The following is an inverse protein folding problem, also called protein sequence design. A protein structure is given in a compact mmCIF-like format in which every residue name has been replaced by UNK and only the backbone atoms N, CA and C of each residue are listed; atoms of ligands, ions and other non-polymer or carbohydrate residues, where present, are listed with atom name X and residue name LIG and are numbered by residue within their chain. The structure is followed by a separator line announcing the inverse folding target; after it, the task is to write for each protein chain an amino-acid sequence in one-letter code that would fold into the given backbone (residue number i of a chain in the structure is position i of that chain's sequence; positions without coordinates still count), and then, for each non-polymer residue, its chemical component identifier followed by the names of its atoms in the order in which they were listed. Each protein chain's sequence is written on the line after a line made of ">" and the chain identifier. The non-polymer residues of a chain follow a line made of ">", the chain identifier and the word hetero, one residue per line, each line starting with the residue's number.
data_IF_407752715087
#
_entry.id   IF_407752715087
#
_cell.length_a   1.000
_cell.length_b   1.000
_cell.length_c   1.000
_cell.angle_alpha   90.00
_cell.angle_beta   90.00
_cell.angle_gamma   90.00
#
_symmetry.space_group_name_H-M   'P 1'
#
loop_
_entity.id
_entity.type
_entity.pdbx_description
1 polymer ?
#
# COMPACT_ATOMS: atom_id res chain seq x y z
N UNK A 1 2.56 -8.44 3.50
CA UNK A 1 1.32 -8.57 3.27
C UNK A 1 0.18 -8.10 4.89
N UNK A 2 -0.18 -7.42 5.15
CA UNK A 2 -0.96 -7.10 5.97
C UNK A 2 -2.21 -5.53 5.63
N UNK A 3 -2.83 -6.08 6.74
CA UNK A 3 -4.67 -5.61 7.09
C UNK A 3 -4.15 -4.07 7.96
N UNK A 4 -5.00 -3.02 7.60
CA UNK A 4 -5.30 -2.01 8.42
C UNK A 4 -6.75 -1.91 8.16
N UNK A 5 -7.48 -1.93 9.35
CA UNK A 5 -8.85 -2.38 9.76
C UNK A 5 -9.60 -1.28 10.21
N UNK A 6 -10.80 -1.66 10.54
CA UNK A 6 -11.68 -0.77 11.24
C UNK A 6 -11.23 0.64 11.26
N UNK A 7 -11.07 0.90 9.88
CA UNK A 7 -11.14 2.53 9.45
C UNK A 7 -12.60 3.34 9.07
N UNK A 8 -12.95 4.38 9.56
CA UNK A 8 -14.14 4.73 9.13
C UNK A 8 -14.67 4.49 7.72
N UNK A 9 -15.99 4.91 7.48
CA UNK A 9 -16.33 4.61 6.30
C UNK A 9 -16.17 5.14 4.56
N UNK A 10 -15.59 4.81 3.83
CA UNK A 10 -15.24 5.79 2.87
C UNK A 10 -15.42 4.84 1.54
N UNK A 11 -16.87 5.42 0.68
CA UNK A 11 -17.57 4.78 0.08
C UNK A 11 -17.47 3.44 -0.09
N UNK A 12 -17.70 3.02 1.22
CA UNK A 12 -17.93 1.59 1.50
C UNK A 12 -16.84 0.94 1.77
N UNK A 13 -15.80 1.33 1.64
CA UNK A 13 -14.36 1.01 2.03
C UNK A 13 -14.19 0.61 3.76
N UNK A 14 -13.80 0.09 4.39
CA UNK A 14 -13.22 0.32 5.81
C UNK A 14 -12.08 -0.08 6.35
N UNK A 15 -11.17 -0.90 5.26
CA UNK A 15 -9.93 -1.56 5.44
C UNK A 15 -9.11 -1.01 4.22
N UNK A 16 -7.70 -1.23 4.31
CA UNK A 16 -7.03 -1.27 3.49
C UNK A 16 -5.58 -2.49 3.61
N UNK A 17 -6.03 -3.13 2.53
CA UNK A 17 -4.71 -4.24 2.02
C UNK A 17 -3.28 -3.90 2.16
N UNK A 18 -2.31 -3.64 2.67
CA UNK A 18 -0.86 -3.42 2.26
C UNK A 18 -0.06 -4.32 2.07
N UNK A 19 0.41 -4.26 0.77
CA UNK A 19 1.40 -5.01 0.38
C UNK A 19 3.05 -4.27 -0.31
N UNK A 20 3.60 -5.01 0.74
CA UNK A 20 5.17 -4.58 0.30
C UNK A 20 6.21 -5.32 -0.24
N UNK A 21 7.03 -4.74 -1.49
CA UNK A 21 7.97 -5.77 -1.83
C UNK A 21 8.94 -5.60 -0.57
N UNK A 22 9.77 -6.82 -0.50
CA UNK A 22 10.84 -6.72 0.87
C UNK A 22 11.79 -6.31 0.19
N UNK A 23 12.59 -6.28 -1.05
CA UNK A 23 13.72 -5.58 -1.70
C UNK A 23 13.49 -4.22 -1.85
N UNK A 24 12.43 -3.98 -3.27
CA UNK A 24 12.91 -2.79 -3.16
C UNK A 24 12.02 -1.90 -2.56
N UNK A 25 11.42 -1.91 -1.37
CA UNK A 25 10.46 -1.37 -0.34
C UNK A 25 9.13 -0.78 -1.46
N UNK A 26 8.51 -1.24 -2.71
CA UNK A 26 7.61 -0.62 -3.10
C UNK A 26 6.57 -1.44 -2.34
N UNK A 27 5.94 -0.54 -2.05
CA UNK A 27 3.97 -0.48 -1.40
C UNK A 27 3.42 -0.50 -2.55
N UNK A 28 2.22 -0.85 -2.14
CA UNK A 28 0.76 -0.89 -3.28
C UNK A 28 -0.23 -0.69 -1.71
N UNK A 29 -0.69 0.06 -2.06
CA UNK A 29 -2.58 0.65 -0.90
C UNK A 29 -3.58 0.52 -1.62
N UNK A 30 -4.59 -1.29 -1.10
CA UNK A 30 -5.39 -1.45 -2.08
C UNK A 30 -6.51 -0.94 -1.02
N UNK A 31 -7.07 -0.33 -1.23
CA UNK A 31 -9.00 0.01 -0.19
C UNK A 31 -9.90 -1.32 -0.48
N UNK A 32 -10.57 -1.59 0.74
CA UNK A 32 -11.09 -3.40 0.50
C UNK A 32 -11.80 -3.07 1.62
N UNK A 33 -12.44 -3.87 1.80
CA UNK A 33 -13.58 -4.39 3.57
C UNK A 33 -13.21 -5.21 4.00
N UNK A 34 -13.31 -5.43 5.65
CA UNK A 34 -12.96 -6.22 6.64
C UNK A 34 -13.66 -7.51 6.87
N UNK A 35 -14.68 -7.40 5.49
CA UNK A 35 -15.73 -8.40 5.56
C UNK A 35 -15.26 -9.35 4.55
N UNK A 36 -13.93 -9.36 3.67
CA UNK A 36 -13.59 -10.12 2.52
C UNK A 36 -13.41 -11.56 2.80
N UNK A 37 -13.32 -11.98 1.78
CA UNK A 37 -13.08 -13.70 1.63
C UNK A 37 -12.12 -14.02 1.51
N UNK A 38 -11.10 -15.14 1.72
CA UNK A 38 -10.14 -15.64 0.80
C UNK A 38 -9.77 -15.39 -0.81
N UNK A 39 -10.91 -15.70 -1.34
CA UNK A 39 -11.40 -15.43 -2.94
C UNK A 39 -11.30 -14.19 -2.84
N UNK A 40 -12.10 -13.07 -2.56
CA UNK A 40 -11.92 -11.69 -2.59
C UNK A 40 -10.19 -11.48 -2.73
N UNK A 41 -9.60 -11.90 -1.67
CA UNK A 41 -8.32 -11.59 -1.49
C UNK A 41 -7.37 -12.27 -2.56
N UNK A 42 -7.51 -13.41 -2.81
CA UNK A 42 -7.28 -13.90 -4.36
C UNK A 42 -7.35 -13.20 -5.80
N UNK A 43 -8.45 -12.45 -5.92
CA UNK A 43 -8.97 -11.67 -6.89
C UNK A 43 -7.89 -10.21 -6.47
N UNK A 44 -7.91 -9.89 -5.41
CA UNK A 44 -7.69 -8.57 -4.85
C UNK A 44 -5.76 -8.48 -5.36
N UNK A 45 -4.93 -9.95 -4.81
CA UNK A 45 -3.93 -10.28 -4.98
C UNK A 45 -3.27 -10.11 -6.15
N UNK A 46 -4.14 -11.10 -7.04
CA UNK A 46 -3.92 -11.45 -8.99
C UNK A 46 -4.06 -9.88 -9.58
N UNK A 47 -5.03 -8.99 -9.08
CA UNK A 47 -5.58 -8.18 -9.88
C UNK A 47 -4.25 -6.91 -9.37
N UNK A 48 -3.50 -6.39 -8.27
CA UNK A 48 -3.09 -5.83 -8.18
C UNK A 48 -1.42 -5.81 -7.32
N UNK A 49 -1.10 -7.22 -7.13
CA UNK A 49 0.32 -8.02 -7.23
C UNK A 49 0.62 -8.50 -8.01
N UNK A 50 0.56 -9.58 -8.70
CA UNK A 50 0.69 -10.39 -9.57
C UNK A 50 0.67 -9.80 -10.70
N UNK A 51 -0.32 -9.33 -11.70
CA UNK A 51 -0.58 -8.58 -12.81
C UNK A 51 0.41 -7.87 -12.93
N UNK A 52 0.94 -6.86 -11.87
CA UNK A 52 2.37 -5.58 -12.24
C UNK A 52 3.65 -6.14 -11.68
N UNK A 53 3.82 -6.85 -10.97
CA UNK A 53 4.72 -7.70 -10.67
C UNK A 53 4.98 -8.96 -10.42
N UNK A 54 4.31 -9.69 -10.97
CA UNK A 54 4.77 -11.08 -11.06
C UNK A 54 4.33 -11.93 -9.71
N UNK A 55 4.37 -13.22 -10.06
CA UNK A 55 4.39 -14.51 -8.92
C UNK A 55 5.49 -14.10 -7.82
N UNK A 56 5.52 -13.39 -6.48
CA UNK A 56 6.03 -13.90 -5.88
C UNK A 56 7.06 -14.91 -5.16
N UNK A 57 8.19 -15.14 -5.19
CA UNK A 57 8.73 -16.53 -4.23
C UNK A 57 8.09 -16.81 -2.87
N UNK A 58 7.76 -15.74 -1.89
CA UNK A 58 6.93 -16.09 -1.15
C UNK A 58 6.46 -14.83 -0.78
N UNK A 59 5.03 -15.54 0.62
CA UNK A 59 4.72 -13.79 1.32
C UNK A 59 4.69 -14.48 2.45
N UNK A 60 5.34 -12.76 3.17
CA UNK A 60 5.10 -12.88 4.24
C UNK A 60 3.48 -12.27 4.93
N UNK A 61 2.59 -12.60 5.55
CA UNK A 61 1.50 -11.92 6.42
C UNK A 61 1.36 -12.21 7.32
N UNK A 62 0.79 -11.51 8.63
CA UNK A 62 -0.07 -12.11 9.53
C UNK A 62 -1.07 -13.72 9.53
N UNK A 63 -1.23 -14.14 10.92
CA UNK A 63 -1.92 -15.31 11.15
C UNK A 63 -3.53 -14.92 10.82
N UNK A 64 -3.91 -13.76 10.20
CA UNK A 64 -4.87 -13.67 9.91
C UNK A 64 -6.01 -14.85 9.16
N UNK A 65 -7.10 -14.56 9.54
CA UNK A 65 -7.81 -16.00 9.12
C UNK A 65 -7.96 -16.13 7.78
N UNK A 66 -8.18 -15.23 6.66
CA UNK A 66 -7.73 -15.09 5.28
C UNK A 66 -6.45 -15.61 4.91
N UNK A 67 -4.97 -15.25 5.60
CA UNK A 67 -3.56 -15.99 5.21
C UNK A 67 -3.73 -16.95 5.11
N UNK A 68 -4.45 -17.84 6.55
CA UNK A 68 -4.40 -19.30 6.94
C UNK A 68 -5.38 -20.08 6.10
N UNK A 69 -6.03 -19.35 5.35
CA UNK A 69 -7.59 -20.04 5.18
C UNK A 69 -6.73 -21.43 4.18
N UNK A 70 -7.76 -22.59 4.21
CA UNK A 70 -7.50 -23.62 2.92
C UNK A 70 -7.38 -23.11 1.79
N UNK A 71 -8.11 -22.35 1.01
CA UNK A 71 -8.21 -21.54 -0.16
C UNK A 71 -6.92 -21.22 -0.17
N UNK A 72 -6.69 -19.55 0.67
CA UNK A 72 -5.15 -18.85 0.11
C UNK A 72 -3.82 -19.94 0.16
N UNK A 73 -3.93 -21.20 1.15
CA UNK A 73 -3.26 -22.12 1.01
C UNK A 73 -2.81 -22.67 -0.15
N UNK A 74 -3.98 -23.52 -0.72
CA UNK A 74 -3.66 -23.96 -2.00
C UNK A 74 -3.53 -23.42 -2.68
N UNK A 75 -4.16 -21.45 -3.35
CA UNK A 75 -3.45 -20.83 -4.04
C UNK A 75 -2.52 -21.01 -4.49
N UNK A 76 -1.71 -19.98 -2.92
CA UNK A 76 0.06 -20.37 -2.90
C UNK A 76 0.99 -22.00 -3.18
N UNK A 77 0.19 -22.67 -3.13
CA UNK A 77 0.79 -23.92 -3.18
C UNK A 77 1.05 -24.38 -4.41
N UNK A 78 -0.63 -24.03 -5.45
CA UNK A 78 -0.22 -24.46 -7.12
C UNK A 78 0.34 -23.12 -7.34
N UNK A 79 0.50 -21.97 -6.93
CA UNK A 79 1.33 -21.08 -7.58
C UNK A 79 3.31 -21.32 -7.36
N UNK A 80 3.35 -21.97 -6.10
CA UNK A 80 4.62 -22.40 -5.86
C UNK A 80 5.17 -20.89 -5.00
N UNK A 81 4.61 -20.41 -4.34
CA UNK A 81 4.71 -18.91 -3.20
C UNK A 81 5.21 -19.88 -2.03
N UNK A 82 6.02 -19.76 -1.18
CA UNK A 82 6.01 -20.05 0.12
C UNK A 82 5.35 -18.87 1.01
N UNK A 83 4.79 -19.56 2.04
CA UNK A 83 4.03 -18.64 3.26
C UNK A 83 4.93 -18.56 4.24
N UNK A 84 5.07 -17.51 4.87
CA UNK A 84 6.11 -17.36 5.93
C UNK A 84 4.92 -16.86 6.53
N UNK A 85 4.20 -17.03 7.83
CA UNK A 85 3.08 -16.52 8.84
C UNK A 85 3.82 -15.72 9.91
N UNK A 86 3.94 -14.64 10.14
CA UNK A 86 4.75 -13.95 11.08
C UNK A 86 3.96 -14.22 12.02
N UNK A 87 4.56 -14.66 13.58
CA UNK A 87 3.96 -15.11 14.94
C UNK A 87 4.25 -13.45 15.51
N UNK A 88 3.25 -13.45 16.58
CA UNK A 88 2.92 -12.61 17.64
C UNK A 88 4.30 -12.06 18.55
N UNK A 89 5.36 -12.89 18.51
CA UNK A 89 6.52 -12.69 18.83
C UNK A 89 7.70 -12.68 18.08
N UNK A 90 7.35 -12.14 16.79
CA UNK A 90 8.57 -12.06 15.47
C UNK A 90 8.45 -11.00 15.22
N UNK A 91 8.37 -9.47 15.78
CA UNK A 91 8.64 -8.10 15.36
C UNK A 91 9.75 -7.84 13.95
N UNK A 92 10.49 -8.92 13.70
CA UNK A 92 11.34 -8.71 12.36
C UNK A 92 10.65 -9.17 11.06
N UNK A 93 9.61 -9.92 11.13
CA UNK A 93 8.76 -10.78 9.87
C UNK A 93 8.02 -9.95 9.26
N UNK A 94 7.54 -9.20 10.32
CA UNK A 94 6.41 -7.89 9.68
C UNK A 94 6.86 -6.32 9.96
N UNK A 95 7.71 -6.31 10.63
CA UNK A 95 7.97 -5.07 11.31
C UNK A 95 8.26 -3.69 10.10
N UNK A 96 8.54 -4.24 8.67
CA UNK A 96 8.53 -3.95 7.33
C UNK A 96 7.18 -3.36 7.12
N UNK A 97 6.10 -3.77 7.04
CA UNK A 97 4.85 -3.66 7.05
C UNK A 97 4.05 -3.06 8.08
N UNK A 98 4.42 -2.81 9.06
CA UNK A 98 4.01 -2.15 10.32
C UNK A 98 4.67 -0.62 10.43
N UNK A 99 5.97 -0.75 9.52
CA UNK A 99 6.18 0.72 9.68
C UNK A 99 5.66 1.50 8.44
N UNK A 100 5.36 0.75 7.50
CA UNK A 100 4.54 0.92 6.15
C UNK A 100 3.07 1.72 6.63
N UNK A 101 3.02 1.10 7.59
CA UNK A 101 1.48 1.10 7.73
C UNK A 101 1.33 2.02 8.63
N UNK A 102 2.27 2.55 9.47
CA UNK A 102 2.15 3.63 10.40
C UNK A 102 2.50 5.61 9.32
N UNK A 103 3.29 5.00 8.31
CA UNK A 103 3.33 6.22 7.91
C UNK A 103 2.36 6.32 6.67
N UNK A 104 1.34 5.12 6.47
CA UNK A 104 -0.16 5.47 5.76
C UNK A 104 -0.68 6.26 6.55
N UNK A 105 -0.85 5.79 7.98
CA UNK A 105 -1.84 6.18 8.70
C UNK A 105 -1.53 7.75 9.33
N UNK A 106 -0.11 8.07 9.68
CA UNK A 106 0.19 9.55 9.55
C UNK A 106 -0.46 9.93 8.05
N UNK A 107 0.28 9.51 7.08
CA UNK A 107 -0.68 10.53 6.16
C UNK A 107 -2.04 10.72 5.59
N UNK A 108 -2.91 9.67 5.87
CA UNK A 108 -4.21 9.69 5.79
C UNK A 108 -4.60 11.18 7.02
N UNK A 109 -3.88 10.88 7.80
CA UNK A 109 -4.38 11.27 9.17
C UNK A 109 -4.56 13.04 8.78
N UNK A 110 -3.08 13.23 7.80
CA UNK A 110 -3.13 14.62 7.70
C UNK A 110 -3.85 15.04 6.19
N UNK A 111 -4.11 14.22 5.66
CA UNK A 111 -5.14 14.47 3.84
C UNK A 111 -6.28 14.47 3.86
N UNK A 112 -7.04 13.43 4.87
CA UNK A 112 -8.50 12.90 4.55
C UNK A 112 -9.20 13.91 5.67
N UNK A 113 -10.29 14.67 4.91
CA UNK A 113 -11.05 15.21 5.09
C UNK A 113 -11.49 15.16 6.98
N UNK A 114 -12.21 16.52 7.30
CA UNK A 114 -12.78 16.32 8.77
C UNK A 114 -13.64 15.42 9.08
N UNK A 115 -14.76 14.84 7.70
CA UNK A 115 -15.74 13.21 7.95
C UNK A 115 -15.12 12.51 7.98
N UNK A 116 -14.02 12.06 7.71
CA UNK A 116 -12.86 11.22 7.56
C UNK A 116 -13.47 9.86 6.48
N UNK A 117 -14.05 10.66 5.56
CA UNK A 117 -14.73 9.58 4.50
C UNK A 117 -14.34 9.52 3.51
N UNK A 118 -13.25 10.31 2.93
CA UNK A 118 -12.97 10.29 1.85
C UNK A 118 -11.27 10.06 1.73
N UNK A 119 -10.86 8.78 2.76
CA UNK A 119 -9.67 8.34 2.43
C UNK A 119 -9.34 7.15 1.33
N UNK A 120 -9.98 7.10 1.03
CA UNK A 120 -9.73 5.63 -0.64
C UNK A 120 -9.63 6.89 -1.55
N UNK A 121 -10.05 7.94 -2.05
CA UNK A 121 -9.55 8.35 -2.83
C UNK A 121 -7.67 9.38 -2.79
N UNK A 122 -7.35 9.16 -1.65
CA UNK A 122 -6.04 9.18 -1.31
C UNK A 122 -5.00 8.44 -1.78
N UNK A 123 -5.56 7.06 -1.21
CA UNK A 123 -4.20 6.26 -1.64
C UNK A 123 -3.56 5.81 -2.81
N UNK A 124 -4.26 6.52 -3.65
CA UNK A 124 -3.12 6.30 -4.78
C UNK A 124 -1.84 7.37 -5.11
N UNK A 125 -2.25 8.55 -4.33
CA UNK A 125 -1.15 9.53 -3.89
C UNK A 125 -0.32 9.12 -2.75
N UNK A 126 -0.63 8.44 -1.74
CA UNK A 126 -0.13 8.20 -0.43
C UNK A 126 1.06 7.28 -1.12
N UNK A 127 0.17 6.14 -2.09
CA UNK A 127 1.78 5.02 -2.77
C UNK A 127 2.49 5.38 -3.69
N UNK A 128 2.47 6.77 -4.31
CA UNK A 128 2.75 7.82 -5.17
C UNK A 128 4.20 8.42 -4.50
N UNK A 129 3.44 8.97 -3.14
CA UNK A 129 4.57 9.73 -2.51
C UNK A 129 5.25 8.93 -1.74
N UNK A 130 4.54 7.78 -0.96
CA UNK A 130 5.75 7.03 -0.35
C UNK A 130 6.74 6.15 -1.61
N UNK A 131 6.19 5.78 -2.60
CA UNK A 131 7.21 4.82 -3.69
C UNK A 131 8.11 5.95 -3.91
N UNK A 132 7.99 7.18 -4.35
CA UNK A 132 8.91 8.46 -4.74
C UNK A 132 9.85 8.99 -3.69
N UNK A 133 9.46 8.61 -1.98
CA UNK A 133 10.60 9.45 -1.22
C UNK A 133 11.60 8.38 -1.14
N UNK A 134 12.77 8.73 -0.55
CA UNK A 134 14.31 8.24 -0.39
C UNK A 134 13.98 7.16 0.79
N UNK A 135 14.12 5.97 0.81
CA UNK A 135 13.70 5.36 2.16
C UNK A 135 15.38 4.96 2.90
N UNK A 136 15.28 4.81 3.78
CA UNK A 136 16.48 5.46 4.92
C UNK A 136 17.40 4.07 5.16
N UNK A 137 16.96 2.90 4.74
CA UNK A 137 17.74 1.48 4.35
C UNK A 137 18.05 1.25 3.12
N UNK A 138 17.77 1.74 1.63
CA UNK A 138 18.02 1.70 0.90
C UNK A 138 18.65 2.97 -0.21
N UNK A 139 18.65 4.14 0.71
CA UNK A 139 19.45 5.44 0.33
C UNK A 139 18.86 5.68 -1.18
N UNK A 140 17.50 5.05 -1.80
CA UNK A 140 16.93 5.15 -3.14
C UNK A 140 15.41 5.17 -2.68
N UNK A 141 14.46 6.07 -3.57
CA UNK A 141 13.16 5.65 -3.57
C UNK A 141 12.72 4.17 -3.90
N UNK A 142 11.86 3.61 -3.53
CA UNK A 142 11.32 2.33 -4.01
C UNK A 142 11.07 2.51 -5.53
N UNK A 143 10.56 3.42 -6.45
CA UNK A 143 10.70 3.72 -7.72
C UNK A 143 11.86 3.54 -8.35
N UNK A 144 13.18 3.96 -7.80
CA UNK A 144 14.37 4.05 -8.38
C UNK A 144 14.69 2.88 -8.16
N UNK A 145 14.59 1.76 -7.13
CA UNK A 145 14.75 0.12 -6.79
C UNK A 145 14.52 -0.19 -7.49
N UNK A 146 13.21 -0.15 -8.04
CA UNK A 146 12.45 -1.19 -8.92
C UNK A 146 12.44 -1.30 -10.52
N UNK A 147 12.69 0.18 -10.95
CA UNK A 147 12.35 0.84 -12.14
C UNK A 147 13.75 1.34 -12.95
N UNK A 148 15.04 2.09 -11.91
CA UNK A 148 15.81 2.49 -12.22
C UNK A 148 15.60 3.55 -12.61
N UNK A 149 14.29 4.47 -12.19
CA UNK A 149 14.27 5.93 -12.04
C UNK A 149 12.92 6.58 -11.47
N UNK A 150 13.30 7.61 -11.47
CA UNK A 150 11.73 8.41 -10.51
C UNK A 150 11.05 9.20 -11.54
N UNK A 151 9.87 8.23 -11.45
CA UNK A 151 9.05 9.30 -11.91
C UNK A 151 8.70 10.36 -11.95
N UNK A 152 9.04 11.73 -13.00
CA UNK A 152 8.99 13.25 -12.35
C UNK A 152 7.59 13.41 -12.25
N UNK A 153 7.36 14.47 -11.44
CA UNK A 153 5.96 15.10 -11.07
C UNK A 153 6.29 16.57 -11.32
N UNK A 154 6.81 17.09 -12.41
CA UNK A 154 6.89 18.38 -12.51
C UNK A 154 5.68 18.85 -13.24
N UNK A 155 5.06 19.95 -11.97
CA UNK A 155 3.69 20.15 -12.67
C UNK A 155 3.75 21.01 -14.13
N UNK A 156 3.08 20.18 -14.83
CA UNK A 156 2.50 20.84 -15.82
C UNK A 156 2.03 22.26 -15.52
N UNK A 157 2.14 23.36 -15.96
CA UNK A 157 1.53 24.59 -15.59
C UNK A 157 -0.02 24.57 -15.52
N UNK A 158 -0.62 23.98 -14.58
CA UNK A 158 -2.14 23.72 -14.53
C UNK A 158 -2.42 25.37 -14.28
N UNK A 159 -3.17 25.99 -14.58
CA UNK A 159 -3.83 27.37 -14.44
C UNK A 159 -4.36 26.68 -12.50
N UNK A 160 -4.21 27.54 -11.78
CA UNK A 160 -4.37 27.30 -10.14
C UNK A 160 -6.45 27.48 -10.37
N UNK A 161 -7.15 28.34 -10.94
CA UNK A 161 -8.29 28.58 -10.99
C UNK A 161 -9.14 27.38 -11.41
N UNK A 162 -8.35 26.38 -12.13
CA UNK A 162 -9.44 25.46 -12.86
C UNK A 162 -9.70 24.08 -11.74
N UNK A 163 -10.44 23.56 -11.83
CA UNK A 163 -10.62 21.68 -10.57
C UNK A 163 -9.31 21.45 -10.71
N UNK A 164 -8.79 21.08 -11.89
CA UNK A 164 -7.90 20.61 -12.29
C UNK A 164 -6.49 20.90 -11.59
N UNK A 165 -6.33 21.88 -11.73
CA UNK A 165 -5.56 23.08 -10.54
C UNK A 165 -5.64 23.05 -9.31
N UNK A 166 -6.41 22.36 -8.41
CA UNK A 166 -6.83 22.65 -7.42
C UNK A 166 -5.96 21.44 -6.54
N UNK A 167 -6.59 20.21 -7.75
CA UNK A 167 -5.83 18.72 -7.57
C UNK A 167 -4.53 18.81 -7.81
N UNK A 168 -3.52 19.96 -8.43
CA UNK A 168 -2.82 19.88 -8.50
C UNK A 168 -1.53 20.34 -6.93
N UNK A 169 -2.26 21.47 -6.67
CA UNK A 169 -1.72 22.31 -5.69
C UNK A 169 -1.83 20.75 -4.23
N UNK A 170 -2.64 20.23 -4.20
CA UNK A 170 -2.84 19.18 -3.16
C UNK A 170 -1.70 18.04 -3.12
N UNK A 171 -1.14 17.83 -4.67
CA UNK A 171 -0.43 16.63 -5.12
C UNK A 171 0.71 17.05 -4.70
N UNK A 172 0.96 18.40 -4.08
CA UNK A 172 2.66 19.14 -3.97
C UNK A 172 2.74 19.02 -2.80
N UNK A 173 1.68 19.16 -1.99
CA UNK A 173 1.86 19.45 -0.24
C UNK A 173 2.38 17.92 0.48
N UNK A 174 1.59 16.90 -0.02
CA UNK A 174 1.58 15.57 -0.18
C UNK A 174 2.54 15.09 -0.12
N UNK A 175 3.76 15.24 -0.98
CA UNK A 175 5.21 15.13 -0.93
C UNK A 175 6.06 15.29 0.22
N UNK A 176 5.66 16.71 0.58
CA UNK A 176 6.53 17.01 1.98
C UNK A 176 6.83 16.59 2.90
N UNK A 177 5.62 15.93 3.28
CA UNK A 177 4.97 15.43 4.54
C UNK A 177 6.06 13.93 4.51
N UNK A 178 6.26 13.24 3.40
CA UNK A 178 7.23 11.96 3.51
C UNK A 178 8.81 12.28 3.43
N UNK A 179 9.15 13.13 3.77
CA UNK A 179 10.65 13.47 3.54
C UNK A 179 10.90 13.57 5.31
N UNK A 180 9.87 14.06 5.84
CA UNK A 180 10.21 14.17 7.51
C UNK A 180 10.22 12.72 8.03
#
# INVERSE_FOLDING_TARGET
>A
MDFITQLPLSRNFDSILVAVDRFSKMAIFIPTYSAITALDLAHIFISHVFSKYGIPISIVGDRGSLFVSSFWTQLCQQLKISRDLSTAFHPETDGQTERVNQILEQYLWIYVSYHQDDWHTFLPLAEFAYNNAEHSSTKQSPFFTLYGRNPSFDPIHISQDTPAGKLSTKLQSVQQVVKE
#
